data_IF_660036350744
#
_entry.id   IF_660036350744
#
_cell.length_a   1.000
_cell.length_b   1.000
_cell.length_c   1.000
_cell.angle_alpha   90.00
_cell.angle_beta   90.00
_cell.angle_gamma   90.00
#
_symmetry.space_group_name_H-M   'P 1'
#
loop_
_entity.id
_entity.type
_entity.pdbx_description
1 polymer ?
#
# COMPACT_ATOMS: atom_id res chain seq x y z
N UNK A 1 -1.69 -7.18 -8.40
CA UNK A 1 -1.27 -6.61 -7.53
C UNK A 1 -2.98 -6.34 -6.62
N UNK A 2 -3.85 -5.69 -7.55
CA UNK A 2 -5.21 -5.56 -7.32
C UNK A 2 -5.69 -6.38 -6.47
N UNK A 3 -6.26 -8.08 -7.31
CA UNK A 3 -6.50 -8.73 -6.61
C UNK A 3 -6.00 -9.38 -5.25
N UNK A 4 -4.48 -8.87 -4.76
CA UNK A 4 -4.25 -9.41 -3.75
C UNK A 4 -4.40 -8.35 -2.63
N UNK A 5 -4.43 -7.53 -2.64
CA UNK A 5 -4.76 -5.98 -2.13
C UNK A 5 -6.86 -6.61 -1.78
N UNK A 6 -7.19 -6.60 -2.42
CA UNK A 6 -8.80 -6.62 -2.23
C UNK A 6 -8.64 -7.90 -1.20
N UNK A 7 -8.25 -8.95 -1.65
CA UNK A 7 -8.34 -10.30 -0.56
C UNK A 7 -7.89 -10.23 0.74
N UNK A 8 -7.00 -8.93 1.40
CA UNK A 8 -6.97 -8.64 2.98
C UNK A 8 -7.25 -6.64 2.79
N UNK A 9 -8.68 -6.69 2.07
CA UNK A 9 -9.15 -5.44 1.91
C UNK A 9 -10.64 -5.42 3.53
N UNK A 10 -11.01 -6.56 3.63
CA UNK A 10 -11.22 -6.58 4.53
C UNK A 10 -10.91 -6.37 6.35
N UNK A 11 -9.28 -7.23 6.26
CA UNK A 11 -8.47 -7.59 7.49
C UNK A 11 -8.39 -6.19 7.73
N UNK A 12 -7.87 -5.44 6.13
CA UNK A 12 -7.53 -3.98 6.55
C UNK A 12 -8.16 -2.94 7.37
N UNK A 13 -9.81 -3.23 6.80
CA UNK A 13 -11.05 -2.25 7.21
C UNK A 13 -11.34 -3.14 8.68
N UNK A 14 -10.84 -3.96 9.07
CA UNK A 14 -11.35 -4.31 10.55
C UNK A 14 -9.96 -3.67 11.73
N UNK A 15 -8.92 -3.33 11.02
CA UNK A 15 -7.92 -2.44 11.73
C UNK A 15 -7.80 -1.39 11.99
N UNK A 16 -9.04 -0.85 11.31
CA UNK A 16 -9.40 0.91 10.86
C UNK A 16 -9.50 1.38 12.06
N UNK A 17 -10.39 0.55 12.95
CA UNK A 17 -10.21 1.22 14.52
C UNK A 17 -9.11 1.62 15.34
N UNK A 18 -8.41 0.21 15.41
CA UNK A 18 -6.96 0.41 16.24
C UNK A 18 -6.29 1.00 15.19
N UNK A 19 -6.04 1.89 14.42
CA UNK A 19 -5.52 2.70 13.45
C UNK A 19 -5.83 4.11 14.01
N UNK A 20 -7.38 4.53 14.05
CA UNK A 20 -7.27 5.43 14.39
C UNK A 20 -7.65 5.89 15.96
N UNK A 21 -7.54 5.17 16.53
CA UNK A 21 -7.08 5.33 18.20
C UNK A 21 -5.76 4.87 18.73
N UNK A 22 -4.63 4.58 18.01
CA UNK A 22 -3.50 4.81 17.93
C UNK A 22 -2.83 5.94 17.34
N UNK A 23 -3.39 6.11 16.45
CA UNK A 23 -3.26 7.23 15.33
C UNK A 23 -1.78 6.61 14.52
N UNK A 24 -1.77 5.48 14.43
CA UNK A 24 -0.75 4.73 13.65
C UNK A 24 -1.17 3.80 12.84
N UNK A 25 -0.42 3.18 11.72
CA UNK A 25 -1.27 2.30 11.03
C UNK A 25 -0.64 0.51 11.74
N UNK A 26 -1.93 -0.35 12.50
CA UNK A 26 -1.25 -1.32 12.75
C UNK A 26 -0.39 -2.27 12.30
N UNK A 27 0.32 -2.93 12.76
CA UNK A 27 2.02 -3.46 12.63
C UNK A 27 0.96 -4.73 11.63
N UNK A 28 0.29 -5.68 12.16
CA UNK A 28 -0.76 -6.60 11.20
C UNK A 28 -0.51 -6.14 9.82
N UNK A 29 -1.61 -4.46 9.38
CA UNK A 29 -1.88 -4.32 8.68
C UNK A 29 -0.28 -3.99 7.57
N UNK A 30 0.43 -3.47 8.20
CA UNK A 30 1.91 -3.21 7.54
C UNK A 30 2.21 -4.48 7.01
N UNK A 31 2.16 -5.77 7.36
CA UNK A 31 2.65 -6.84 6.51
C UNK A 31 1.97 -7.64 5.82
N UNK A 32 0.52 -7.39 6.11
CA UNK A 32 -0.28 -7.61 4.67
C UNK A 32 -0.10 -6.95 3.50
N UNK A 33 0.06 -5.60 3.34
CA UNK A 33 0.36 -5.03 2.55
C UNK A 33 1.77 -5.51 1.93
N UNK A 34 3.20 -5.79 2.83
CA UNK A 34 4.37 -6.30 2.47
C UNK A 34 4.46 -7.45 1.90
N UNK A 35 2.91 -8.39 2.19
CA UNK A 35 3.02 -9.96 1.71
C UNK A 35 2.37 -9.62 -0.15
N UNK A 36 1.06 -8.64 0.26
CA UNK A 36 0.54 -8.46 -1.19
C UNK A 36 1.68 -7.60 -2.08
N UNK A 37 2.70 -7.17 -1.54
CA UNK A 37 3.75 -6.60 -2.44
C UNK A 37 3.28 -4.97 -2.72
N UNK A 38 2.82 -4.20 -1.56
CA UNK A 38 2.64 -2.84 -1.85
C UNK A 38 4.02 -2.33 -1.72
N UNK A 39 4.78 -2.56 -0.83
CA UNK A 39 6.09 -1.95 -0.39
C UNK A 39 6.74 -2.04 -1.73
N UNK A 40 6.60 -2.65 -2.86
CA UNK A 40 7.60 -3.19 -3.95
C UNK A 40 7.06 -2.08 -5.58
N UNK A 41 5.81 -1.88 -5.28
CA UNK A 41 5.12 -1.76 -6.61
C UNK A 41 5.74 -0.76 -7.08
N UNK A 42 6.08 0.31 -6.42
CA UNK A 42 6.56 1.30 -7.23
C UNK A 42 8.66 1.43 -7.69
N UNK A 43 8.61 0.37 -7.04
CA UNK A 43 10.24 -0.06 -7.08
C UNK A 43 11.10 -0.26 -8.16
N UNK A 44 11.88 0.46 -8.66
CA UNK A 44 11.86 -0.49 -10.03
C UNK A 44 12.78 -1.59 -10.28
N UNK A 45 12.26 -2.40 -11.51
CA UNK A 45 13.09 -3.55 -11.70
C UNK A 45 13.74 -4.18 -11.15
N UNK A 46 15.16 -3.22 -11.96
CA UNK A 46 16.05 -3.42 -11.40
C UNK A 46 16.96 -3.64 -10.40
N UNK A 47 15.69 -3.70 -9.04
CA UNK A 47 16.10 -3.24 -8.09
C UNK A 47 15.20 -4.53 -7.03
N UNK A 48 14.36 -5.65 -8.04
CA UNK A 48 13.60 -6.49 -7.97
C UNK A 48 12.34 -6.04 -7.30
N UNK A 49 11.74 -4.72 -7.71
CA UNK A 49 10.53 -4.16 -7.62
C UNK A 49 9.29 -5.07 -8.98
N UNK A 50 8.21 -3.80 -8.37
CA UNK A 50 7.45 -4.52 -10.00
C UNK A 50 7.26 -3.60 -11.01
N UNK A 51 7.71 -2.53 -10.86
CA UNK A 51 7.64 -1.32 -11.28
C UNK A 51 6.42 -0.75 -12.35
N UNK A 52 5.53 -0.92 -11.42
CA UNK A 52 3.95 -0.52 -11.82
C UNK A 52 3.92 0.64 -12.36
N UNK A 53 3.04 0.90 -13.30
CA UNK A 53 2.85 2.65 -13.81
C UNK A 53 1.93 3.06 -12.41
N UNK A 54 2.15 4.56 -12.73
CA UNK A 54 1.29 5.31 -11.98
C UNK A 54 -0.04 4.79 -12.32
N UNK A 55 -0.81 4.62 -13.28
CA UNK A 55 -2.23 4.35 -13.04
C UNK A 55 -2.23 3.08 -12.11
N UNK A 56 -1.52 1.94 -12.30
CA UNK A 56 -1.60 0.83 -11.55
C UNK A 56 -1.43 0.76 -9.89
N UNK A 57 -0.58 1.84 -9.86
CA UNK A 57 -0.19 2.43 -8.30
C UNK A 57 -1.54 2.65 -7.50
N UNK A 58 -2.42 3.73 -8.54
CA UNK A 58 -2.90 4.77 -7.99
C UNK A 58 -4.40 4.03 -8.01
N UNK A 59 -4.70 2.68 -8.50
CA UNK A 59 -5.64 1.61 -8.63
C UNK A 59 -5.46 1.18 -6.92
N UNK A 60 -4.36 0.52 -7.05
CA UNK A 60 -3.92 -0.17 -5.65
C UNK A 60 -4.26 1.07 -4.31
N UNK A 61 -3.45 2.42 -4.24
CA UNK A 61 -4.29 2.77 -3.11
C UNK A 61 -5.32 2.99 -2.69
N UNK A 62 -5.99 3.46 -4.08
CA UNK A 62 -7.47 3.81 -3.96
C UNK A 62 -8.33 2.71 -3.79
N UNK A 63 -7.33 1.34 -3.84
CA UNK A 63 -8.46 -0.10 -3.27
C UNK A 63 -8.01 0.06 -1.66
N UNK A 64 -6.80 0.67 -1.10
CA UNK A 64 -6.55 0.19 -0.03
C UNK A 64 -7.53 1.51 0.82
N UNK A 65 -7.64 2.52 0.06
CA UNK A 65 -8.43 3.79 0.94
C UNK A 65 -9.50 4.00 1.13
N UNK A 66 -10.31 2.99 -0.59
CA UNK A 66 -11.63 2.47 -0.28
C UNK A 66 -12.33 1.64 1.29
N UNK A 67 -11.48 1.40 1.89
CA UNK A 67 -11.36 0.57 3.28
C UNK A 67 -10.53 1.06 4.54
N UNK A 68 -9.44 1.78 4.37
CA UNK A 68 -8.90 2.92 5.34
C UNK A 68 -8.01 3.96 4.74
N UNK A 69 -8.64 5.04 4.81
CA UNK A 69 -8.11 6.20 3.80
C UNK A 69 -6.76 6.74 4.40
N UNK A 70 -6.98 6.28 5.94
CA UNK A 70 -5.25 6.69 6.61
C UNK A 70 -3.93 5.81 6.34
N UNK A 71 -4.68 4.64 6.03
CA UNK A 71 -3.43 3.49 5.45
C UNK A 71 -3.27 4.13 4.15
N UNK A 72 -4.55 4.37 2.71
CA UNK A 72 -4.14 4.53 1.49
C UNK A 72 -3.26 5.48 2.08
N UNK A 73 -3.58 7.03 2.34
CA UNK A 73 -2.40 8.00 2.25
C UNK A 73 -0.95 7.58 3.22
N UNK A 74 -0.47 6.65 3.76
CA UNK A 74 0.25 6.50 4.08
C UNK A 74 1.07 5.94 3.08
N UNK A 75 0.23 4.77 2.09
CA UNK A 75 0.64 3.99 1.37
C UNK A 75 1.71 4.82 0.41
N UNK A 76 0.95 6.05 0.10
CA UNK A 76 1.31 6.78 -1.15
C UNK A 76 2.85 7.98 -0.99
N UNK A 77 2.95 7.95 0.56
CA UNK A 77 4.69 8.20 0.68
C UNK A 77 5.72 7.58 0.20
N UNK A 78 5.31 6.28 0.10
CA UNK A 78 6.36 4.98 -0.35
C UNK A 78 6.27 5.46 -2.42
N UNK A 79 5.65 6.02 -3.04
CA UNK A 79 5.88 6.26 -4.44
C UNK A 79 6.57 7.37 -4.33
N UNK A 80 6.69 8.30 -3.57
CA UNK A 80 7.53 9.31 -4.02
C UNK A 80 9.02 8.93 -3.64
N UNK A 81 9.35 7.86 -2.68
CA UNK A 81 10.80 7.58 -3.20
C UNK A 81 10.91 6.57 -3.66
N UNK A 82 10.68 6.11 -3.93
CA UNK A 82 10.24 5.17 -5.60
C UNK A 82 10.90 5.82 -7.37
N UNK A 83 9.95 6.89 -7.03
CA UNK A 83 10.26 7.57 -8.18
C UNK A 83 12.18 8.77 -8.06
N UNK A 84 11.99 9.04 -6.70
CA UNK A 84 13.18 9.67 -6.99
C UNK A 84 14.44 8.53 -6.84
N UNK A 85 14.29 7.43 -6.78
CA UNK A 85 15.11 6.30 -7.08
C UNK A 85 15.16 5.68 -8.69
N UNK A 86 14.52 6.29 -9.30
CA UNK A 86 13.84 5.86 -10.87
C UNK A 86 14.87 6.83 -11.79
N UNK A 87 15.03 7.79 -11.30
CA UNK A 87 15.26 9.09 -12.20
C UNK A 87 16.78 9.02 -11.44
#
# INVERSE_FOLDING_TARGET
MLEAVSAVAPVIREHGAEAEERGQVPRATLRLLDRAGVFRMAVPGRFGGLDLSLAEQADVVGEIARVCPSTGWNATGLLTGALMAGL
#
